data_IF_613560588803
#
_entry.id   IF_613560588803
#
_cell.length_a   1.000
_cell.length_b   1.000
_cell.length_c   1.000
_cell.angle_alpha   90.00
_cell.angle_beta   90.00
_cell.angle_gamma   90.00
#
_symmetry.space_group_name_H-M   'P 1'
#
loop_
_entity.id
_entity.type
_entity.pdbx_description
1 polymer ?
#
# COMPACT_ATOMS: atom_id res chain seq x y z
N UNK A 1 -1.18 11.14 15.51
CA UNK A 1 -0.42 10.79 15.93
C UNK A 1 0.46 10.08 15.02
N UNK A 2 -0.30 9.08 13.82
CA UNK A 2 0.17 8.50 12.93
C UNK A 2 1.15 8.93 11.64
N UNK A 3 0.96 10.64 11.90
CA UNK A 3 1.66 11.39 10.21
C UNK A 3 3.40 11.61 11.11
N UNK A 4 3.88 11.08 11.89
CA UNK A 4 4.90 11.68 12.51
C UNK A 4 6.38 10.71 11.76
N UNK A 5 6.27 9.63 10.87
CA UNK A 5 7.44 8.53 11.17
C UNK A 5 7.46 8.36 9.64
N UNK A 6 7.15 9.13 8.55
CA UNK A 6 7.74 8.96 7.47
C UNK A 6 8.75 10.34 6.93
N UNK A 7 10.11 10.37 7.18
CA UNK A 7 10.92 10.85 6.88
C UNK A 7 11.81 10.54 6.03
N UNK A 8 12.22 10.09 5.79
CA UNK A 8 13.91 9.24 4.93
C UNK A 8 13.86 8.71 3.44
N UNK A 9 12.90 8.52 2.72
CA UNK A 9 12.72 7.64 1.81
C UNK A 9 12.42 8.35 0.54
N UNK A 10 12.04 9.21 0.56
CA UNK A 10 11.29 10.46 -0.75
C UNK A 10 12.39 10.64 -1.58
N UNK A 11 13.98 10.09 -1.97
CA UNK A 11 14.38 10.79 -2.98
C UNK A 11 14.91 9.32 -3.86
N UNK A 12 14.55 8.21 -3.34
CA UNK A 12 14.82 7.31 -4.67
C UNK A 12 13.34 7.76 -5.82
N UNK A 13 14.15 7.78 -6.94
CA UNK A 13 13.28 7.87 -8.23
C UNK A 13 12.11 6.60 -8.12
N UNK A 14 11.31 7.20 -8.64
CA UNK A 14 9.78 6.63 -8.57
C UNK A 14 9.91 5.59 -9.94
N UNK A 15 10.74 4.99 -10.05
CA UNK A 15 11.02 3.96 -10.75
C UNK A 15 10.79 2.93 -10.34
N UNK A 16 9.43 2.06 -10.00
CA UNK A 16 9.12 1.22 -9.25
C UNK A 16 10.12 -0.14 -9.70
N UNK A 17 10.75 -1.10 -8.62
CA UNK A 17 11.52 -1.48 -9.44
C UNK A 17 11.03 -2.82 -10.31
N UNK A 18 11.77 -3.52 -11.34
CA UNK A 18 11.13 -4.58 -11.71
C UNK A 18 10.23 -5.25 -11.27
N UNK A 19 9.06 -5.40 -11.07
CA UNK A 19 8.35 -6.78 -11.09
C UNK A 19 9.19 -7.93 -11.59
N UNK A 20 9.05 -9.89 -10.86
CA UNK A 20 9.84 -10.45 -11.65
C UNK A 20 9.01 -10.61 -13.26
N UNK A 21 9.38 -9.98 -14.53
CA UNK A 21 9.08 -10.72 -15.44
C UNK A 21 8.57 -11.68 -15.72
N UNK A 22 7.58 -12.35 -15.56
CA UNK A 22 6.62 -13.26 -15.77
C UNK A 22 5.98 -13.25 -16.79
N UNK A 23 6.46 -13.82 -18.04
CA UNK A 23 5.62 -14.03 -19.52
C UNK A 23 4.09 -14.34 -18.66
N UNK A 24 2.76 -13.61 -18.67
CA UNK A 24 1.67 -13.64 -18.46
C UNK A 24 0.77 -14.17 -19.93
N UNK A 25 0.29 -14.96 -20.23
CA UNK A 25 -1.01 -15.20 -20.64
C UNK A 25 -2.31 -14.96 -19.41
N UNK A 26 -2.71 -13.66 -19.52
CA UNK A 26 -3.86 -13.28 -18.87
C UNK A 26 -4.99 -14.38 -18.90
N UNK A 27 -5.52 -14.84 -18.08
CA UNK A 27 -7.50 -15.61 -18.01
C UNK A 27 -7.79 -15.05 -18.59
N UNK A 28 -8.43 -15.66 -19.89
CA UNK A 28 -9.56 -15.00 -20.42
C UNK A 28 -10.72 -14.45 -19.71
N UNK A 29 -10.85 -13.26 -19.76
CA UNK A 29 -12.50 -12.74 -19.07
C UNK A 29 -11.81 -11.88 -17.68
N UNK A 30 -10.99 -11.87 -17.49
CA UNK A 30 -10.74 -10.68 -16.00
C UNK A 30 -10.28 -9.19 -16.17
N UNK A 31 -10.81 -8.69 -15.89
CA UNK A 31 -10.83 -7.22 -16.06
C UNK A 31 -9.93 -6.99 -14.51
N UNK A 32 -9.14 -6.72 -15.07
CA UNK A 32 -8.09 -5.52 -14.12
C UNK A 32 -8.84 -4.52 -12.97
N UNK A 33 -8.36 -4.89 -12.09
CA UNK A 33 -8.90 -3.42 -10.85
C UNK A 33 -8.85 -2.21 -11.41
N UNK A 34 -10.08 -1.65 -11.81
CA UNK A 34 -9.78 0.06 -11.95
C UNK A 34 -10.01 1.35 -10.87
N UNK A 35 -9.15 1.66 -10.66
CA UNK A 35 -9.08 2.69 -9.11
C UNK A 35 -9.87 3.99 -10.14
N UNK A 36 -11.50 4.19 -10.52
CA UNK A 36 -11.87 5.15 -11.18
C UNK A 36 -12.28 6.68 -10.50
N UNK A 37 -12.80 6.12 -9.19
CA UNK A 37 -13.25 7.24 -8.34
C UNK A 37 -12.59 7.25 -7.17
N UNK A 38 -12.65 8.25 -6.70
CA UNK A 38 -12.07 8.69 -5.14
C UNK A 38 -12.80 8.13 -3.82
N UNK A 39 -14.55 7.40 -4.52
CA UNK A 39 -14.92 6.88 -3.61
C UNK A 39 -14.54 5.43 -3.64
N UNK A 40 -13.88 4.73 -4.17
CA UNK A 40 -13.37 3.38 -4.86
C UNK A 40 -13.09 2.51 -3.26
N UNK A 41 -13.43 1.60 -2.53
CA UNK A 41 -13.37 0.92 -1.73
C UNK A 41 -12.04 0.91 -1.21
N UNK A 42 -11.28 0.49 -2.04
CA UNK A 42 -9.41 -0.17 -1.68
C UNK A 42 -9.00 1.78 -1.54
N UNK A 43 -9.28 2.89 -2.73
CA UNK A 43 -8.73 3.65 -2.19
C UNK A 43 -9.01 4.50 -0.86
N UNK A 44 -10.35 4.81 -0.44
CA UNK A 44 -10.99 4.94 0.70
C UNK A 44 -9.81 4.35 1.80
N UNK A 45 -10.39 3.10 1.48
CA UNK A 45 -9.25 1.87 2.72
C UNK A 45 -7.50 2.63 2.91
N UNK A 46 -7.07 3.52 1.87
CA UNK A 46 -5.84 3.79 1.49
C UNK A 46 -5.48 4.73 2.71
N UNK A 47 -6.55 5.65 2.24
CA UNK A 47 -6.76 6.93 2.92
C UNK A 47 -6.94 6.78 4.36
N UNK A 48 -7.66 6.21 4.92
CA UNK A 48 -7.85 6.00 6.18
C UNK A 48 -6.45 5.48 7.08
N UNK A 49 -5.86 4.28 6.24
CA UNK A 49 -4.45 4.10 6.57
C UNK A 49 -3.27 5.48 6.43
N UNK A 50 -3.52 5.89 5.81
CA UNK A 50 -2.51 7.88 5.77
C UNK A 50 -3.53 8.76 6.44
N UNK A 51 -4.52 8.32 7.43
CA UNK A 51 -5.40 9.15 8.20
C UNK A 51 -5.89 10.43 7.55
N UNK A 52 -6.12 10.48 6.32
CA UNK A 52 -6.55 11.67 5.27
C UNK A 52 -8.22 11.04 5.26
N UNK A 53 -8.76 9.99 5.55
CA UNK A 53 -10.27 9.76 5.34
C UNK A 53 -10.97 9.20 7.02
N UNK A 54 -12.29 9.73 6.66
CA UNK A 54 -12.68 8.22 7.75
C UNK A 54 -13.43 7.77 7.43
N UNK A 55 -13.08 6.88 8.95
CA UNK A 55 -13.88 5.17 9.12
C UNK A 55 -14.82 5.03 8.05
N UNK A 56 -16.11 6.62 8.17
CA UNK A 56 -17.38 6.05 7.02
C UNK A 56 -16.58 6.82 5.59
N UNK A 57 -15.59 6.94 5.15
CA UNK A 57 -14.88 7.80 4.12
C UNK A 57 -15.10 8.93 3.61
N UNK A 58 -15.42 9.65 4.90
CA UNK A 58 -15.69 11.62 4.64
C UNK A 58 -13.67 11.36 4.67
N UNK A 59 -13.45 13.25 4.31
CA UNK A 59 -12.36 13.57 4.29
C UNK A 59 -12.12 14.08 6.08
N UNK A 60 -10.60 13.98 6.28
CA UNK A 60 -10.26 14.59 7.37
C UNK A 60 -9.64 16.30 6.70
N UNK A 61 -9.00 16.73 7.56
CA UNK A 61 -8.18 17.93 7.63
C UNK A 61 -6.98 17.65 7.44
N UNK A 62 -6.25 16.68 7.10
CA UNK A 62 -5.18 16.30 6.50
C UNK A 62 -5.07 15.81 5.27
N UNK A 63 -6.17 15.55 4.63
CA UNK A 63 -7.00 15.62 3.14
C UNK A 63 -6.94 16.60 2.21
N UNK A 64 -7.22 18.32 2.87
CA UNK A 64 -6.79 19.58 2.15
C UNK A 64 -5.79 19.88 2.76
N UNK A 65 -4.78 19.16 2.87
CA UNK A 65 -3.15 19.27 3.00
C UNK A 65 -2.85 20.05 4.14
N UNK A 66 -1.27 19.43 4.53
CA UNK A 66 -0.36 19.64 5.77
C UNK A 66 1.17 20.20 5.22
N UNK A 67 1.59 21.15 5.73
CA UNK A 67 3.27 20.91 5.77
C UNK A 67 3.92 19.99 6.37
N UNK A 68 4.61 19.06 5.61
CA UNK A 68 5.30 18.03 6.65
C UNK A 68 6.66 18.58 7.22
N UNK A 69 6.70 18.96 8.60
CA UNK A 69 7.82 19.16 9.20
C UNK A 69 8.99 19.22 8.89
N UNK A 70 9.80 17.96 8.07
CA UNK A 70 10.63 17.23 8.06
C UNK A 70 11.22 17.72 6.73
N UNK A 71 10.49 18.15 5.67
CA UNK A 71 10.63 18.57 4.31
C UNK A 71 10.35 20.16 4.17
N UNK A 72 9.37 20.54 5.08
CA UNK A 72 8.73 21.57 4.61
C UNK A 72 7.55 21.52 3.13
N UNK A 73 7.33 19.90 2.12
CA UNK A 73 6.71 20.18 1.54
C UNK A 73 5.19 19.91 1.69
N UNK A 74 4.89 20.46 1.26
CA UNK A 74 2.73 20.50 1.60
C UNK A 74 2.65 19.22 0.76
N UNK A 75 2.05 17.74 1.57
CA UNK A 75 1.13 16.98 1.09
C UNK A 75 -0.43 17.21 1.09
N UNK A 76 -1.28 16.51 -0.02
CA UNK A 76 -2.23 16.61 -0.06
C UNK A 76 -2.83 15.37 -0.68
N UNK A 77 -4.41 15.30 -0.67
CA UNK A 77 -5.11 14.37 -1.18
C UNK A 77 -5.08 12.93 0.15
N UNK A 78 -6.00 12.11 -0.85
CA UNK A 78 -6.01 10.75 -0.09
C UNK A 78 -4.89 10.19 0.34
N UNK A 79 -3.72 10.01 -0.27
CA UNK A 79 -2.84 9.62 0.01
C UNK A 79 -1.29 10.49 0.63
N UNK A 80 -1.62 11.49 1.11
CA UNK A 80 -0.97 12.54 1.73
C UNK A 80 0.49 12.25 0.74
N UNK A 81 0.01 12.78 -0.83
CA UNK A 81 1.41 12.52 -1.13
C UNK A 81 1.34 14.05 -1.87
N UNK A 82 3.09 14.15 -2.36
CA UNK A 82 4.06 15.15 -2.92
C UNK A 82 3.78 15.38 -4.24
N UNK A 83 2.63 14.72 -4.96
CA UNK A 83 2.21 15.10 -6.58
C UNK A 83 1.94 16.45 -6.81
N UNK A 84 1.74 16.97 -6.05
CA UNK A 84 1.46 18.25 -6.13
C UNK A 84 -0.08 18.90 -6.84
N UNK A 85 -0.43 20.15 -6.16
CA UNK A 85 -1.36 20.88 -7.09
C UNK A 85 -2.79 20.32 -6.15
N UNK A 86 -4.13 20.20 -6.19
CA UNK A 86 -5.34 20.21 -5.41
C UNK A 86 -4.88 18.39 -5.05
N UNK A 87 -5.77 18.62 -3.97
CA UNK A 87 -6.58 17.11 -3.37
C UNK A 87 -6.85 16.41 -4.47
N UNK A 88 -7.77 16.81 -5.32
CA UNK A 88 -8.33 15.97 -6.68
C UNK A 88 -7.56 15.87 -7.58
N UNK A 89 -6.55 16.70 -7.79
CA UNK A 89 -5.47 16.39 -8.71
C UNK A 89 -3.99 15.57 -8.19
N UNK A 90 -3.95 15.45 -7.17
CA UNK A 90 -3.05 14.50 -6.04
C UNK A 90 -4.04 12.85 -6.28
N UNK A 91 -5.13 13.12 -6.17
CA UNK A 91 -6.50 12.18 -5.81
C UNK A 91 -6.28 11.65 -7.38
N UNK A 92 -6.66 11.95 -8.69
CA UNK A 92 -6.20 11.39 -9.97
C UNK A 92 -5.43 11.03 -10.40
N UNK A 93 -4.10 11.35 -9.92
CA UNK A 93 -2.17 10.72 -10.16
C UNK A 93 -2.53 9.48 -9.39
N UNK A 94 -2.62 9.55 -8.01
CA UNK A 94 -2.50 8.31 -7.56
C UNK A 94 -3.84 7.53 -8.09
N UNK A 95 -4.58 7.49 -8.26
CA UNK A 95 -5.52 6.49 -9.14
C UNK A 95 -4.76 5.85 -9.91
N UNK A 96 -4.64 6.88 -11.29
CA UNK A 96 -3.59 5.82 -12.05
C UNK A 96 -2.42 5.51 -11.43
N UNK A 97 -1.62 5.60 -10.89
CA UNK A 97 -0.51 4.59 -9.92
C UNK A 97 -1.02 3.34 -9.52
N UNK A 98 -1.78 3.73 -9.03
CA UNK A 98 -2.48 2.43 -7.77
C UNK A 98 -3.33 1.47 -8.71
N UNK A 99 -4.11 1.80 -10.30
CA UNK A 99 -4.65 1.31 -10.88
C UNK A 99 -3.70 0.74 -11.95
N UNK A 100 -2.52 1.02 -12.25
CA UNK A 100 -1.36 0.12 -12.78
C UNK A 100 -0.69 -0.32 -12.02
N UNK A 101 -0.77 -0.33 -10.91
CA UNK A 101 -0.03 -1.35 -9.86
C UNK A 101 -0.94 -2.66 -10.04
N UNK A 102 -2.12 -2.43 -9.32
CA UNK A 102 -3.11 -3.01 -9.55
C UNK A 102 -3.06 -4.63 -11.00
N UNK A 103 -2.67 -3.64 -11.77
CA UNK A 103 -2.89 -4.37 -13.23
C UNK A 103 -1.81 -5.58 -13.72
N UNK A 104 -0.95 -4.57 -13.02
CA UNK A 104 0.61 -5.22 -13.07
C UNK A 104 0.93 -6.45 -11.68
N UNK A 105 0.00 -6.77 -10.66
CA UNK A 105 0.24 -7.80 -9.62
C UNK A 105 -1.21 -8.56 -9.99
N UNK A 106 -1.81 -8.52 -10.40
CA UNK A 106 -3.11 -9.39 -10.67
C UNK A 106 -2.50 -10.44 -11.50
N UNK A 107 -2.26 -10.86 -12.44
CA UNK A 107 -1.27 -11.80 -13.18
C UNK A 107 -0.78 -12.77 -12.14
N UNK A 108 0.28 -12.03 -11.50
CA UNK A 108 1.12 -12.97 -10.23
C UNK A 108 0.30 -13.44 -8.92
N UNK A 109 -0.57 -12.83 -8.62
CA UNK A 109 -1.61 -12.87 -7.34
C UNK A 109 -2.19 -14.60 -7.51
N UNK A 110 -3.07 -13.94 -9.04
CA UNK A 110 -3.68 -15.26 -10.05
C UNK A 110 -3.22 -16.62 -10.21
N UNK A 111 -1.46 -16.57 -10.51
CA UNK A 111 -0.55 -17.51 -10.32
C UNK A 111 -0.33 -18.07 -9.13
N UNK A 112 -0.17 -17.45 -8.34
CA UNK A 112 -0.40 -18.03 -6.65
C UNK A 112 -1.61 -18.41 -6.03
N UNK A 113 -2.25 -18.58 -6.89
CA UNK A 113 -3.96 -19.22 -6.50
C UNK A 113 -4.78 -18.40 -5.89
N UNK A 114 -4.73 -17.06 -6.17
CA UNK A 114 -5.73 -16.41 -5.24
C UNK A 114 -6.60 -16.25 -6.45
N UNK A 115 -7.93 -16.16 -6.08
CA UNK A 115 -8.87 -16.12 -6.91
C UNK A 115 -9.70 -14.74 -6.30
N UNK A 116 -9.86 -13.96 -7.41
CA UNK A 116 -10.30 -12.44 -7.59
C UNK A 116 -11.63 -12.50 -6.94
N UNK A 117 -11.91 -11.37 -6.45
CA UNK A 117 -12.70 -10.99 -5.19
C UNK A 117 -13.10 -11.87 -4.00
N UNK A 118 -12.39 -13.17 -3.76
CA UNK A 118 -12.43 -13.38 -2.56
C UNK A 118 -11.62 -12.41 -1.35
N UNK A 119 -11.93 -12.66 -0.13
CA UNK A 119 -11.67 -11.96 1.00
C UNK A 119 -10.03 -12.30 1.58
N UNK A 120 -9.54 -13.25 0.70
CA UNK A 120 -7.64 -13.15 0.58
C UNK A 120 -7.15 -12.48 -0.83
N UNK A 121 -7.92 -13.08 -1.66
CA UNK A 121 -7.33 -11.90 -2.88
C UNK A 121 -7.33 -10.23 -2.52
N UNK A 122 -8.65 -9.69 -1.88
CA UNK A 122 -8.54 -8.27 -1.75
C UNK A 122 -7.70 -8.08 -0.79
N UNK A 123 -7.59 -8.48 0.32
CA UNK A 123 -6.66 -8.43 1.50
C UNK A 123 -5.14 -7.78 1.23
N UNK A 124 -4.79 -9.38 0.10
CA UNK A 124 -3.18 -9.36 0.05
C UNK A 124 -3.23 -7.92 -1.07
N UNK A 125 -4.17 -7.69 -2.31
CA UNK A 125 -4.38 -7.03 -3.50
C UNK A 125 -4.34 -5.11 -2.15
N UNK A 126 -5.03 -4.93 -1.15
CA UNK A 126 -4.93 -4.05 -0.56
C UNK A 126 -4.07 -3.88 -0.21
N UNK A 127 -3.37 -4.77 0.47
CA UNK A 127 -1.83 -4.15 1.36
C UNK A 127 -0.70 -4.21 0.33
N UNK A 128 -0.50 -4.82 -0.72
CA UNK A 128 -0.23 -4.69 -2.41
C UNK A 128 0.01 -3.16 -2.23
N UNK A 129 -1.21 -2.54 -2.89
CA UNK A 129 -1.61 -1.07 -3.33
C UNK A 129 -1.22 0.11 -2.18
N UNK A 130 -1.04 -0.71 -1.08
CA UNK A 130 -0.95 0.45 0.44
C UNK A 130 0.43 0.95 0.77
N UNK A 131 1.20 -0.40 0.40
CA UNK A 131 2.52 -0.65 0.65
C UNK A 131 3.22 0.07 -0.64
N UNK A 132 2.64 0.16 -1.49
CA UNK A 132 2.98 0.70 -3.08
C UNK A 132 3.05 2.24 -2.43
N UNK A 133 2.09 2.81 -1.76
CA UNK A 133 2.25 4.11 -1.55
C UNK A 133 2.89 4.64 0.06
N UNK A 134 3.28 3.33 0.28
CA UNK A 134 4.23 3.34 1.90
C UNK A 134 5.72 3.25 1.53
N UNK A 135 6.15 2.66 0.74
CA UNK A 135 7.53 1.99 0.71
C UNK A 135 7.10 0.95 -1.07
N UNK A 136 7.48 2.09 -1.91
CA UNK A 136 7.48 1.41 -2.92
C UNK A 136 8.73 0.23 -3.12
N UNK A 137 9.13 0.59 -2.80
CA UNK A 137 11.06 -0.72 -2.90
C UNK A 137 10.22 -1.83 -2.08
N UNK A 138 9.42 -2.14 -0.96
CA UNK A 138 9.66 -2.63 -0.65
C UNK A 138 8.42 -3.98 -1.14
N UNK A 139 7.40 -3.50 -1.99
CA UNK A 139 6.14 -4.01 -2.47
C UNK A 139 7.11 -5.70 -3.45
N UNK A 140 8.29 -5.59 -4.01
CA UNK A 140 8.67 -6.65 -4.70
C UNK A 140 9.10 -7.73 -3.31
N UNK A 141 9.36 -7.51 -2.06
CA UNK A 141 10.16 -8.78 -1.73
C UNK A 141 8.80 -9.01 -0.64
N UNK A 142 7.46 -8.15 -0.22
CA UNK A 142 5.99 -8.32 -0.11
C UNK A 142 5.46 -9.68 -1.38
N UNK A 143 5.46 -9.14 -2.05
CA UNK A 143 5.43 -10.54 -3.81
C UNK A 143 6.15 -11.47 -3.15
N UNK A 144 6.91 -11.75 -2.56
CA UNK A 144 7.47 -13.07 -2.86
C UNK A 144 6.99 -13.39 -1.81
N UNK A 145 6.90 -12.95 -0.39
CA UNK A 145 6.04 -13.70 0.37
C UNK A 145 5.04 -14.15 0.69
N UNK A 146 3.86 -13.86 -0.70
CA UNK A 146 2.96 -14.23 -0.18
C UNK A 146 2.33 -15.93 -0.52
N UNK A 147 3.35 -16.71 -0.82
CA UNK A 147 2.88 -17.90 -0.64
C UNK A 147 3.08 -18.42 1.19
N UNK A 148 3.95 -17.76 1.57
CA UNK A 148 3.48 -18.14 2.98
C UNK A 148 2.75 -17.53 3.76
N UNK A 149 2.35 -15.67 3.55
CA UNK A 149 1.00 -15.16 3.33
C UNK A 149 -0.39 -16.73 3.66
N UNK A 150 -0.11 -17.31 2.26
CA UNK A 150 -1.19 -18.12 1.99
C UNK A 150 -1.29 -19.58 2.73
N UNK A 151 -0.46 -19.80 2.97
CA UNK A 151 -0.19 -21.35 3.91
C UNK A 151 -0.88 -20.64 5.56
N UNK A 152 -0.90 -19.42 5.92
CA UNK A 152 -1.36 -19.14 7.07
C UNK A 152 -2.54 -18.38 6.77
N UNK A 153 -3.54 -18.71 6.12
CA UNK A 153 -4.95 -18.49 5.43
C UNK A 153 -4.70 -16.59 5.35
N UNK A 154 -3.65 -15.97 4.57
CA UNK A 154 -4.20 -15.01 4.63
C UNK A 154 -4.59 -13.89 6.01
N UNK A 155 -3.89 -14.47 6.89
CA UNK A 155 -4.47 -13.30 8.00
C UNK A 155 -3.38 -12.18 7.96
N UNK A 156 -4.31 -11.47 9.23
CA UNK A 156 -3.62 -9.87 9.25
C UNK A 156 -2.54 -9.93 9.89
N UNK A 157 -1.84 -11.19 10.51
CA UNK A 157 -0.98 -11.45 11.39
C UNK A 157 0.20 -11.81 10.52
N UNK A 158 -0.32 -12.48 9.27
CA UNK A 158 0.81 -12.76 8.42
C UNK A 158 0.95 -11.79 7.36
N UNK A 159 0.08 -11.08 7.12
CA UNK A 159 0.43 -10.31 6.09
C UNK A 159 1.34 -8.93 7.09
N UNK A 160 1.07 -8.78 8.03
CA UNK A 160 1.55 -7.67 8.37
C UNK A 160 3.24 -8.06 8.85
N UNK A 161 3.30 -9.15 9.58
CA UNK A 161 4.30 -9.95 9.44
C UNK A 161 5.50 -9.65 8.41
N UNK A 162 4.87 -10.20 7.08
CA UNK A 162 5.59 -9.81 5.52
C UNK A 162 5.70 -8.50 5.49
N UNK A 163 5.12 -7.39 5.96
CA UNK A 163 5.07 -6.23 5.20
C UNK A 163 6.12 -5.38 5.75
N UNK A 164 6.62 -6.25 6.99
CA UNK A 164 7.73 -5.58 8.54
C UNK A 164 8.16 -6.47 7.72
N UNK A 165 8.62 -7.87 7.58
CA UNK A 165 9.71 -8.45 6.69
C UNK A 165 10.39 -7.87 5.21
N UNK A 166 9.50 -7.12 4.82
CA UNK A 166 9.70 -6.65 3.54
C UNK A 166 11.22 -5.23 3.72
N UNK A 167 10.72 -4.61 4.80
CA UNK A 167 11.56 -3.75 4.67
C UNK A 167 13.08 -3.94 5.30
N UNK A 168 13.07 -5.28 5.38
CA UNK A 168 14.71 -6.07 5.54
C UNK A 168 15.74 -5.99 4.29
N UNK A 169 16.52 -5.57 3.89
CA UNK A 169 17.23 -5.24 3.02
C UNK A 169 17.78 -7.11 2.90
N UNK A 170 17.56 -7.26 1.74
CA UNK A 170 17.53 -8.98 1.54
C UNK A 170 19.36 -9.07 1.60
N UNK A 171 20.32 -8.06 0.50
CA UNK A 171 21.46 -8.39 0.83
C UNK A 171 22.32 -8.06 1.88
N UNK A 172 21.60 -7.64 2.55
CA UNK A 172 22.73 -6.76 3.96
C UNK A 172 21.78 -7.65 5.43
N UNK A 173 20.47 -7.88 5.30
CA UNK A 173 19.63 -8.64 6.41
C UNK A 173 19.59 -7.43 7.40
N UNK A 174 19.71 -6.32 6.99
CA UNK A 174 19.55 -4.68 7.92
C UNK A 174 18.00 -4.55 7.56
N UNK A 175 17.51 -3.77 8.45
CA UNK A 175 16.57 -3.10 8.66
C UNK A 175 16.73 -1.86 8.34
N UNK A 176 15.68 -1.37 6.90
CA UNK A 176 15.43 0.08 6.11
C UNK A 176 14.40 0.66 6.57
N UNK A 177 14.23 1.02 7.94
CA UNK A 177 12.46 1.28 8.34
C UNK A 177 13.32 2.87 9.10
N UNK A 178 13.72 3.59 8.63
CA UNK A 178 14.32 5.19 9.23
C UNK A 178 13.43 5.77 9.82
N UNK A 179 11.99 6.22 9.51
CA UNK A 179 10.60 6.72 9.72
C UNK A 179 10.28 5.92 11.02
N UNK A 180 10.75 4.43 11.59
CA UNK A 180 10.58 3.72 13.01
C UNK A 180 11.69 4.19 13.39
N UNK A 181 12.75 5.15 13.40
CA UNK A 181 13.99 4.42 13.85
C UNK A 181 14.84 3.19 14.00
N UNK A 182 14.44 2.48 12.63
CA UNK A 182 14.78 1.06 12.85
C UNK A 182 14.92 0.19 13.54
N UNK A 183 13.18 0.42 14.26
CA UNK A 183 12.87 -0.39 15.21
C UNK A 183 11.70 -1.44 14.67
N UNK A 184 12.10 -2.88 14.64
CA UNK A 184 11.28 -3.63 14.11
C UNK A 184 9.94 -3.93 14.80
N UNK A 185 9.98 -3.45 15.75
CA UNK A 185 8.70 -3.85 16.61
C UNK A 185 7.71 -2.70 16.54
N UNK A 186 8.22 -1.17 16.28
CA UNK A 186 7.28 -0.26 15.77
C UNK A 186 7.01 -0.26 14.04
N UNK A 187 7.80 -0.17 13.64
CA UNK A 187 7.00 -0.92 12.38
C UNK A 187 6.58 -2.14 11.85
N UNK A 188 6.50 -3.29 12.93
CA UNK A 188 5.34 -4.30 13.32
C UNK A 188 4.14 -3.99 13.04
N UNK A 189 4.19 -2.86 14.64
CA UNK A 189 2.82 -2.72 14.78
C UNK A 189 2.15 -1.53 14.23
N UNK A 190 3.00 -0.58 13.34
CA UNK A 190 2.06 -0.01 12.31
C UNK A 190 1.69 -0.88 11.30
N UNK A 191 2.30 -1.86 10.58
CA UNK A 191 1.91 -2.75 9.40
C UNK A 191 1.25 -3.81 10.21
N UNK A 192 0.77 -3.95 11.16
CA UNK A 192 -0.22 -4.74 11.30
C UNK A 192 -1.55 -3.70 11.65
N UNK A 193 -1.64 -2.51 12.21
CA UNK A 193 -2.81 -1.65 11.85
C UNK A 193 -3.21 -1.58 10.91
N UNK A 194 -2.19 -1.22 9.71
CA UNK A 194 -2.53 -0.78 8.10
C UNK A 194 -3.16 -2.47 7.53
N UNK A 195 -2.42 -3.12 7.81
CA UNK A 195 -2.93 -5.08 7.29
C UNK A 195 -4.76 -5.03 7.57
N UNK A 196 -5.13 -4.48 8.59
CA UNK A 196 -6.12 -4.70 9.20
C UNK A 196 -7.27 -3.57 8.52
N UNK A 197 -6.94 -2.75 8.30
CA UNK A 197 -7.72 -1.78 7.45
C UNK A 197 -8.77 -1.77 6.53
N UNK A 198 -8.88 -2.60 5.53
CA UNK A 198 -9.31 -3.35 4.87
C UNK A 198 -10.29 -4.27 5.46
N UNK A 199 -10.33 -4.77 6.37
CA UNK A 199 -11.56 -5.38 7.00
C UNK A 199 -12.08 -4.88 8.05
N UNK A 200 -11.57 -4.03 8.54
CA UNK A 200 -12.18 -3.01 9.93
C UNK A 200 -13.35 -2.06 8.83
N UNK A 201 -12.89 -1.60 7.53
CA UNK A 201 -13.92 -0.98 6.79
C UNK A 201 -15.11 -1.59 6.29
N UNK A 202 -15.16 -2.76 5.97
CA UNK A 202 -15.98 -3.99 5.48
C UNK A 202 -17.08 -3.71 6.81
N UNK A 203 -16.49 -4.10 7.83
CA UNK A 203 -17.95 -3.99 9.23
C UNK A 203 -18.33 -2.55 9.29
N UNK A 204 -18.28 -1.52 8.46
CA UNK A 204 -19.20 -0.43 8.90
C UNK A 204 -19.92 -0.05 8.13
#
# INVERSE_FOLDING_TARGET
LLNRIWKGQQKADIRTPPLPQVAATAPVGFVPLAITSDKHPMFVAIGISEGTRTANGGYTRAYYGHTDPGNGVRNVGTVSGQLGGSPATSDRRWMGILTGTAARVTPVLQRMGLQPGTQGWNRVLFNVLDLNVQAPAAVGDFIRKIPQILQQGASIEAIAKARADSFINPRTGRLDAGGFGNSYNRLFQDQRSRAGVWDYRRRI
#
